data_IF_306624342708
#
_entry.id   IF_306624342708
#
_cell.length_a   1.000
_cell.length_b   1.000
_cell.length_c   1.000
_cell.angle_alpha   90.00
_cell.angle_beta   90.00
_cell.angle_gamma   90.00
#
_symmetry.space_group_name_H-M   'P 1'
#
loop_
_entity.id
_entity.type
_entity.pdbx_description
1 polymer ?
#
# COMPACT_ATOMS: atom_id res chain seq x y z
N UNK A 1 26.31 26.40 -82.96
CA UNK A 1 25.12 26.72 -81.68
C UNK A 1 25.98 25.28 -80.83
N UNK A 2 26.08 25.72 -79.47
CA UNK A 2 27.07 24.98 -78.50
C UNK A 2 26.13 24.89 -77.73
N UNK A 3 24.87 23.38 -77.30
CA UNK A 3 24.28 22.57 -76.58
C UNK A 3 25.42 22.45 -75.64
N UNK A 4 25.41 23.64 -74.70
CA UNK A 4 25.85 23.64 -72.94
C UNK A 4 25.37 22.62 -71.97
N UNK A 5 25.48 21.40 -71.47
CA UNK A 5 25.34 20.30 -71.05
C UNK A 5 24.76 20.86 -70.06
N UNK A 6 23.38 20.97 -69.92
CA UNK A 6 22.74 21.30 -68.42
C UNK A 6 22.44 20.35 -67.31
N UNK A 7 22.53 18.94 -68.02
CA UNK A 7 21.85 17.84 -66.87
C UNK A 7 23.30 17.52 -65.79
N UNK A 8 24.41 18.48 -65.58
CA UNK A 8 25.66 18.02 -64.58
C UNK A 8 24.78 18.90 -63.30
N UNK A 9 24.45 20.22 -63.40
CA UNK A 9 23.63 21.20 -63.18
C UNK A 9 22.28 20.64 -62.17
N UNK A 10 21.67 20.22 -63.16
CA UNK A 10 19.91 19.74 -62.72
C UNK A 10 20.53 18.75 -61.16
N UNK A 11 21.26 17.53 -62.30
CA UNK A 11 21.72 16.69 -61.01
C UNK A 11 22.38 17.23 -59.51
N UNK A 12 22.74 18.14 -59.18
CA UNK A 12 23.16 18.56 -58.29
C UNK A 12 22.42 19.37 -57.54
N UNK A 13 21.60 20.25 -58.48
CA UNK A 13 20.31 20.86 -57.79
C UNK A 13 19.16 19.51 -56.58
N UNK A 14 18.89 18.48 -57.89
CA UNK A 14 18.51 17.51 -57.41
C UNK A 14 19.04 17.08 -56.06
N UNK A 15 20.70 16.45 -56.46
CA UNK A 15 21.07 15.89 -55.07
C UNK A 15 20.91 17.19 -53.91
N UNK A 16 20.73 18.29 -53.88
CA UNK A 16 21.15 19.01 -52.68
C UNK A 16 19.47 19.03 -52.13
N UNK A 17 18.59 19.04 -53.05
CA UNK A 17 16.64 18.95 -52.67
C UNK A 17 17.01 17.60 -52.00
N UNK A 18 17.41 16.67 -52.28
CA UNK A 18 17.29 14.90 -51.71
C UNK A 18 17.93 15.23 -50.55
N UNK A 19 19.18 15.56 -50.12
CA UNK A 19 19.90 15.77 -49.08
C UNK A 19 19.02 17.07 -47.84
N UNK A 20 18.26 18.08 -48.94
CA UNK A 20 17.68 18.88 -47.55
C UNK A 20 16.35 18.11 -47.46
N UNK A 21 15.56 17.74 -48.37
CA UNK A 21 14.72 16.57 -47.74
C UNK A 21 14.62 15.59 -46.80
N UNK A 22 15.62 14.89 -47.06
CA UNK A 22 16.52 13.84 -45.92
C UNK A 22 16.62 14.23 -44.65
N UNK A 23 17.47 15.55 -44.78
CA UNK A 23 17.42 16.62 -43.36
C UNK A 23 16.17 16.55 -42.68
N UNK A 24 15.15 17.20 -43.53
CA UNK A 24 13.97 17.82 -42.91
C UNK A 24 13.41 16.43 -42.17
N UNK A 25 12.98 15.79 -42.95
CA UNK A 25 12.76 14.08 -42.85
C UNK A 25 13.19 13.91 -41.42
N UNK A 26 14.37 13.72 -41.22
CA UNK A 26 15.18 13.11 -40.04
C UNK A 26 14.89 14.27 -38.96
N UNK A 27 15.20 15.59 -39.07
CA UNK A 27 14.77 16.21 -38.38
C UNK A 27 12.83 16.25 -37.88
N UNK A 28 12.60 16.26 -38.33
CA UNK A 28 11.29 15.68 -38.20
C UNK A 28 10.62 14.56 -37.07
N UNK A 29 11.43 13.35 -37.70
CA UNK A 29 11.48 12.32 -37.11
C UNK A 29 12.03 12.12 -35.51
N UNK A 30 12.57 13.31 -35.35
CA UNK A 30 13.48 13.10 -34.44
C UNK A 30 12.49 14.44 -33.52
N UNK A 31 12.13 15.54 -34.18
CA UNK A 31 11.22 15.82 -33.49
C UNK A 31 9.92 14.76 -32.72
N UNK A 32 9.27 14.37 -33.41
CA UNK A 32 8.27 13.47 -32.82
C UNK A 32 8.77 12.60 -31.59
N UNK A 33 10.05 11.81 -32.05
CA UNK A 33 10.74 11.06 -30.78
C UNK A 33 10.82 11.67 -29.47
N UNK A 34 11.49 12.92 -29.67
CA UNK A 34 11.69 13.26 -28.75
C UNK A 34 10.69 14.50 -27.80
N UNK A 35 9.72 15.00 -29.04
CA UNK A 35 8.83 16.09 -28.25
C UNK A 35 7.20 15.63 -27.87
N UNK A 36 6.66 14.60 -29.08
CA UNK A 36 5.58 14.05 -29.41
C UNK A 36 5.13 12.64 -28.42
N UNK A 37 6.22 12.06 -28.82
CA UNK A 37 6.17 10.08 -28.26
C UNK A 37 6.04 10.30 -26.53
N UNK A 38 4.74 9.78 -26.02
CA UNK A 38 4.59 9.69 -24.52
C UNK A 38 5.64 8.60 -24.09
N UNK A 39 7.11 9.33 -23.78
CA UNK A 39 7.99 8.36 -22.91
C UNK A 39 8.34 9.36 -21.92
N UNK A 40 8.93 8.58 -20.88
CA UNK A 40 9.66 8.80 -19.61
C UNK A 40 10.99 8.10 -19.21
N UNK A 41 11.79 8.53 -18.66
CA UNK A 41 13.00 8.30 -18.53
C UNK A 41 12.79 8.12 -16.80
N UNK A 42 11.90 8.66 -16.89
CA UNK A 42 11.97 8.78 -14.83
C UNK A 42 10.68 8.18 -14.84
N UNK A 43 10.59 6.67 -14.61
CA UNK A 43 9.85 5.72 -14.27
C UNK A 43 10.81 5.43 -13.09
N UNK A 44 9.67 4.75 -11.79
CA UNK A 44 9.57 3.86 -10.67
C UNK A 44 8.35 2.71 -10.10
N UNK A 45 9.80 1.40 -10.45
CA UNK A 45 8.92 0.48 -10.16
C UNK A 45 8.49 0.88 -8.43
N UNK A 46 7.14 0.50 -7.64
CA UNK A 46 6.28 0.76 -6.25
C UNK A 46 6.15 -0.96 -6.25
N UNK A 47 5.44 -1.18 -4.99
CA UNK A 47 4.81 -2.17 -4.72
C UNK A 47 3.91 -1.36 -3.46
N UNK A 48 3.08 -2.44 -2.99
CA UNK A 48 2.26 -1.99 -1.56
C UNK A 48 3.64 -2.78 -0.14
N UNK A 49 3.89 -1.81 0.42
CA UNK A 49 4.50 -1.85 1.66
C UNK A 49 3.64 -2.03 2.79
N UNK A 50 3.26 -3.01 3.65
CA UNK A 50 3.21 -3.45 4.75
C UNK A 50 3.86 -3.53 6.11
N UNK A 51 3.74 -2.45 7.10
CA UNK A 51 4.52 -1.62 7.96
C UNK A 51 3.36 -2.98 9.01
N UNK A 52 4.81 -4.20 9.48
CA UNK A 52 4.35 -5.12 10.07
C UNK A 52 4.86 -4.55 12.01
N UNK A 53 3.58 -4.19 12.18
CA UNK A 53 3.52 -4.14 14.35
C UNK A 53 3.05 -4.84 15.08
N UNK A 54 3.03 -4.85 16.16
CA UNK A 54 2.69 -6.51 17.03
C UNK A 54 1.37 -5.39 17.36
N UNK A 55 0.17 -6.09 18.03
CA UNK A 55 -0.62 -5.36 18.53
C UNK A 55 -1.05 -5.78 20.08
N UNK A 56 0.14 -6.19 20.38
CA UNK A 56 0.37 -6.40 22.20
C UNK A 56 1.42 -6.19 22.26
N UNK A 57 2.21 -5.58 23.52
CA UNK A 57 3.65 -5.31 23.83
C UNK A 57 3.93 -6.33 24.57
N UNK A 58 5.01 -6.56 24.33
CA UNK A 58 6.40 -7.97 25.11
C UNK A 58 7.43 -8.08 25.14
N UNK A 59 8.07 -9.08 25.59
CA UNK A 59 9.46 -9.20 24.99
C UNK A 59 8.78 -10.56 23.83
N UNK A 60 10.03 -9.85 22.79
CA UNK A 60 10.19 -10.90 21.65
C UNK A 60 10.44 -12.49 22.32
N UNK A 61 10.06 -14.03 22.04
CA UNK A 61 10.75 -15.18 22.30
C UNK A 61 11.18 -15.90 21.35
N UNK A 62 10.89 -15.26 19.87
CA UNK A 62 11.17 -15.92 18.73
C UNK A 62 11.13 -14.91 17.97
N UNK A 63 12.05 -15.51 16.56
CA UNK A 63 11.98 -14.60 15.60
C UNK A 63 12.07 -15.79 14.21
N UNK A 64 10.98 -15.90 13.09
CA UNK A 64 11.21 -16.89 12.38
C UNK A 64 11.34 -17.05 11.21
N UNK A 65 11.67 -15.24 10.77
CA UNK A 65 12.31 -14.54 9.58
C UNK A 65 13.41 -14.13 9.84
N UNK A 66 14.25 -14.35 8.63
CA UNK A 66 15.18 -13.61 8.27
C UNK A 66 14.97 -11.85 7.19
N UNK A 67 16.01 -11.43 7.26
CA UNK A 67 15.87 -10.19 6.44
C UNK A 67 16.10 -10.78 4.86
N UNK A 68 15.07 -9.87 3.77
CA UNK A 68 14.88 -10.72 2.70
C UNK A 68 14.45 -11.84 2.37
N UNK A 69 14.03 -12.47 3.18
CA UNK A 69 13.25 -13.66 3.02
C UNK A 69 11.89 -13.97 2.68
N UNK A 70 11.28 -14.55 1.31
CA UNK A 70 10.15 -15.13 1.06
C UNK A 70 9.45 -15.52 2.20
N UNK A 71 7.88 -15.13 2.40
CA UNK A 71 7.07 -14.97 3.24
C UNK A 71 5.63 -15.37 2.69
N UNK A 72 5.35 -16.62 3.27
CA UNK A 72 3.57 -16.48 2.45
C UNK A 72 2.38 -15.91 3.73
N UNK A 73 1.41 -15.86 3.01
CA UNK A 73 0.59 -15.15 3.99
C UNK A 73 -0.12 -16.00 4.97
N UNK A 74 0.10 -15.56 6.18
CA UNK A 74 -0.16 -16.20 7.54
C UNK A 74 1.03 -17.39 7.84
N UNK A 75 2.12 -17.45 7.06
CA UNK A 75 3.48 -17.49 7.90
C UNK A 75 3.46 -16.94 8.99
N UNK A 76 4.25 -17.55 10.60
CA UNK A 76 4.71 -17.03 11.34
C UNK A 76 5.75 -16.23 11.14
N UNK A 77 5.97 -14.88 11.83
CA UNK A 77 6.62 -13.72 11.57
C UNK A 77 7.75 -13.73 12.82
N UNK A 78 7.63 -13.51 14.09
CA UNK A 78 7.73 -13.57 15.18
C UNK A 78 6.96 -14.45 16.30
N UNK A 79 7.00 -14.00 17.76
CA UNK A 79 6.29 -14.70 18.78
C UNK A 79 6.90 -13.26 19.76
N UNK A 80 5.72 -13.31 20.39
CA UNK A 80 5.76 -12.02 21.57
C UNK A 80 5.75 -13.32 22.88
N UNK A 81 6.50 -12.90 23.83
CA UNK A 81 6.24 -13.90 25.31
C UNK A 81 4.75 -14.47 25.65
N UNK A 82 4.13 -15.30 25.17
CA UNK A 82 2.64 -16.17 25.06
C UNK A 82 1.81 -16.59 26.78
N UNK A 83 3.25 -16.47 27.24
CA UNK A 83 2.88 -17.30 28.80
C UNK A 83 2.11 -16.13 29.58
N UNK A 84 2.72 -15.12 29.64
CA UNK A 84 1.95 -14.01 30.37
C UNK A 84 0.50 -13.96 29.87
N UNK A 85 0.35 -13.89 28.55
CA UNK A 85 -1.12 -13.72 27.95
C UNK A 85 -1.74 -15.19 28.26
N UNK A 86 -1.37 -15.96 28.59
CA UNK A 86 -2.09 -17.81 28.96
C UNK A 86 -2.38 -17.45 30.11
N UNK A 87 -1.18 -16.71 31.64
CA UNK A 87 -1.86 -16.37 32.82
C UNK A 87 -2.79 -15.54 32.42
N UNK A 88 -3.10 -14.31 32.14
CA UNK A 88 -4.11 -13.58 31.82
C UNK A 88 -5.58 -13.77 31.54
N UNK A 89 -4.99 -14.72 30.25
CA UNK A 89 -6.36 -15.55 29.55
C UNK A 89 -7.24 -16.93 30.76
N UNK A 90 -6.41 -17.11 31.34
CA UNK A 90 -6.91 -18.87 32.82
C UNK A 90 -7.61 -17.21 34.17
N UNK A 91 -6.85 -16.69 34.04
CA UNK A 91 -7.29 -15.44 35.60
C UNK A 91 -8.73 -14.99 34.66
N UNK A 92 -8.99 -14.55 33.73
CA UNK A 92 -10.23 -13.96 33.57
C UNK A 92 -11.14 -15.20 33.40
N UNK A 93 -10.87 -16.33 32.65
CA UNK A 93 -12.20 -17.55 32.79
C UNK A 93 -12.30 -17.99 34.39
N UNK A 94 -11.43 -17.79 34.80
CA UNK A 94 -11.55 -17.86 36.84
C UNK A 94 -12.83 -17.32 37.16
N UNK A 95 -12.51 -15.13 36.54
CA UNK A 95 -13.30 -14.47 36.52
C UNK A 95 -15.02 -14.70 36.48
N UNK A 96 -15.03 -15.65 35.14
CA UNK A 96 -15.99 -16.09 34.15
C UNK A 96 -16.89 -16.97 35.49
N UNK A 97 -15.98 -18.17 35.61
CA UNK A 97 -16.67 -19.22 36.67
C UNK A 97 -16.87 -18.54 38.04
N UNK A 98 -16.79 -17.30 38.76
CA UNK A 98 -16.90 -17.11 39.96
C UNK A 98 -18.04 -15.97 39.35
N UNK A 99 -18.35 -15.49 38.48
CA UNK A 99 -19.56 -14.55 38.28
C UNK A 99 -20.50 -15.31 37.97
N UNK A 100 -20.20 -16.85 37.14
CA UNK A 100 -21.37 -17.62 36.73
C UNK A 100 -22.37 -18.60 38.13
N UNK A 101 -21.31 -18.89 38.89
CA UNK A 101 -21.56 -19.27 40.63
C UNK A 101 -22.27 -17.91 40.88
N UNK A 102 -22.22 -17.17 41.10
CA UNK A 102 -22.76 -15.95 41.56
C UNK A 102 -24.01 -15.60 41.49
N UNK A 103 -23.79 -15.59 39.59
CA UNK A 103 -25.50 -15.22 38.80
C UNK A 103 -26.48 -16.31 39.50
N UNK A 104 -26.21 -17.63 39.69
CA UNK A 104 -26.30 -19.03 39.63
C UNK A 104 -27.14 -18.82 41.15
N UNK A 105 -26.29 -18.31 42.14
CA UNK A 105 -26.64 -17.79 43.64
C UNK A 105 -27.97 -17.22 43.55
N UNK A 106 -27.44 -15.61 43.07
CA UNK A 106 -28.83 -14.86 42.87
C UNK A 106 -29.80 -15.38 42.42
N UNK A 107 -29.99 -16.13 41.46
CA UNK A 107 -31.39 -16.67 40.61
C UNK A 107 -32.28 -17.92 41.32
N UNK A 108 -31.19 -18.63 42.08
CA UNK A 108 -32.10 -19.18 43.16
C UNK A 108 -32.32 -18.76 44.00
N UNK A 109 -32.18 -17.69 44.51
CA UNK A 109 -32.84 -16.98 46.01
C UNK A 109 -33.75 -15.97 45.35
N UNK A 110 -33.89 -15.13 44.17
CA UNK A 110 -34.42 -15.06 43.52
C UNK A 110 -36.22 -16.12 43.47
N UNK A 111 -35.54 -16.79 43.04
CA UNK A 111 -36.69 -17.87 42.75
C UNK A 111 -37.55 -18.83 44.15
N UNK A 112 -35.99 -18.76 45.04
CA UNK A 112 -36.94 -19.53 45.96
C UNK A 112 -37.74 -18.00 47.08
N UNK A 113 -37.79 -16.40 46.58
CA UNK A 113 -38.38 -15.65 47.25
C UNK A 113 -39.66 -15.28 46.31
N UNK A 114 -39.28 -16.13 45.21
CA UNK A 114 -40.88 -15.43 44.06
C UNK A 114 -41.91 -17.09 44.56
N UNK A 115 -41.74 -18.23 44.97
CA UNK A 115 -42.09 -19.24 45.53
C UNK A 115 -42.78 -18.97 46.69
N UNK A 116 -42.10 -18.02 47.61
CA UNK A 116 -42.85 -17.55 49.41
C UNK A 116 -43.94 -16.75 49.02
N UNK A 117 -44.47 -16.47 48.07
CA UNK A 117 -45.65 -15.29 47.84
C UNK A 117 -45.71 -13.95 49.36
N UNK A 118 -46.81 -14.91 49.83
CA UNK A 118 -47.04 -14.07 51.04
C UNK A 118 -46.24 -13.58 52.05
N UNK A 119 -45.08 -13.94 52.51
CA UNK A 119 -43.94 -14.33 53.10
C UNK A 119 -42.97 -13.46 52.80
N UNK A 120 -42.53 -12.50 51.68
CA UNK A 120 -42.03 -11.55 51.72
C UNK A 120 -42.40 -10.12 51.24
N UNK A 121 -41.70 -8.91 51.74
CA UNK A 121 -42.04 -8.13 50.70
C UNK A 121 -42.27 -8.07 49.20
N UNK A 122 -42.89 -7.04 48.54
CA UNK A 122 -42.59 -6.65 47.22
C UNK A 122 -40.98 -6.37 47.02
N UNK A 123 -40.86 -5.30 48.24
CA UNK A 123 -39.43 -5.19 48.10
C UNK A 123 -38.08 -5.74 48.11
N UNK A 124 -38.42 -6.88 48.69
CA UNK A 124 -37.85 -7.98 48.60
C UNK A 124 -37.42 -8.69 47.56
N UNK A 125 -38.36 -9.13 47.00
CA UNK A 125 -38.75 -9.34 45.52
C UNK A 125 -37.98 -8.89 44.23
N UNK A 126 -38.20 -7.28 44.58
CA UNK A 126 -37.63 -6.28 43.20
C UNK A 126 -36.02 -6.15 43.56
N UNK A 127 -35.65 -6.44 45.00
CA UNK A 127 -34.37 -6.88 45.19
C UNK A 127 -33.68 -7.83 44.89
N UNK A 128 -34.18 -8.75 44.84
CA UNK A 128 -34.09 -9.68 44.21
C UNK A 128 -33.61 -9.88 43.04
N UNK A 129 -34.72 -9.70 42.01
CA UNK A 129 -34.50 -9.71 40.72
C UNK A 129 -33.41 -8.45 40.47
N UNK A 130 -33.05 -7.33 40.96
CA UNK A 130 -32.22 -6.54 40.82
C UNK A 130 -30.73 -7.22 41.04
N UNK A 131 -30.58 -7.92 41.81
CA UNK A 131 -29.09 -8.98 42.42
C UNK A 131 -29.26 -9.85 40.88
N UNK A 132 -30.00 -10.54 40.44
CA UNK A 132 -29.59 -11.04 39.51
C UNK A 132 -29.22 -10.44 38.17
N UNK A 133 -30.10 -9.53 37.82
CA UNK A 133 -30.12 -8.20 36.57
C UNK A 133 -28.60 -8.41 36.99
N UNK A 134 -27.55 -7.46 38.27
CA UNK A 134 -26.62 -7.20 38.50
C UNK A 134 -25.47 -8.33 38.21
N UNK A 135 -26.03 -9.34 38.80
CA UNK A 135 -25.11 -10.74 38.46
C UNK A 135 -25.16 -11.09 36.97
N UNK A 136 -26.37 -11.21 36.37
CA UNK A 136 -25.94 -11.16 34.86
C UNK A 136 -24.96 -10.32 34.36
N UNK A 137 -25.14 -8.80 34.49
CA UNK A 137 -24.27 -7.79 33.68
C UNK A 137 -22.79 -7.97 34.36
N UNK A 138 -22.57 -8.79 35.37
CA UNK A 138 -21.18 -8.98 36.25
C UNK A 138 -20.77 -9.70 35.06
N UNK A 139 -21.47 -11.16 34.97
CA UNK A 139 -21.04 -11.88 34.09
C UNK A 139 -20.33 -11.62 32.93
N UNK A 140 -21.36 -10.85 32.08
CA UNK A 140 -21.46 -10.18 30.64
C UNK A 140 -20.28 -9.65 30.51
N UNK A 141 -19.47 -8.70 31.28
CA UNK A 141 -18.29 -8.27 31.87
C UNK A 141 -16.97 -9.17 31.42
N UNK A 142 -17.30 -9.96 32.58
CA UNK A 142 -16.66 -11.41 32.81
C UNK A 142 -15.39 -12.07 31.16
N UNK A 143 -17.31 -12.07 31.09
CA UNK A 143 -16.78 -12.81 29.49
C UNK A 143 -16.27 -12.42 28.45
N UNK A 144 -16.44 -10.62 28.64
CA UNK A 144 -15.95 -9.85 27.51
C UNK A 144 -14.12 -9.46 27.99
N UNK A 145 -14.11 -9.79 29.10
CA UNK A 145 -12.74 -9.74 30.05
C UNK A 145 -11.69 -10.69 29.37
N UNK A 146 -12.31 -12.09 29.10
CA UNK A 146 -11.86 -13.48 29.11
C UNK A 146 -11.65 -13.47 27.41
N UNK A 147 -12.52 -12.63 26.61
CA UNK A 147 -12.85 -12.61 25.10
C UNK A 147 -11.00 -11.95 24.60
N UNK A 148 -11.09 -10.72 25.42
CA UNK A 148 -10.18 -10.06 25.06
C UNK A 148 -8.64 -10.63 25.77
N UNK A 149 -8.53 -11.01 26.54
CA UNK A 149 -7.25 -11.50 27.19
C UNK A 149 -6.74 -12.71 25.82
N UNK A 150 -7.77 -13.67 25.40
CA UNK A 150 -7.92 -14.63 24.31
C UNK A 150 -7.32 -13.85 23.51
N UNK A 151 -8.07 -12.76 22.47
CA UNK A 151 -7.40 -12.30 21.54
C UNK A 151 -5.97 -11.71 21.32
N UNK A 152 -5.58 -11.13 22.97
CA UNK A 152 -4.60 -10.51 22.95
C UNK A 152 -3.54 -11.93 23.05
N UNK A 153 -3.66 -13.11 23.27
CA UNK A 153 -2.98 -14.92 23.06
C UNK A 153 -2.69 -14.48 21.90
N UNK A 154 -3.68 -14.67 21.33
CA UNK A 154 -3.72 -15.04 20.11
C UNK A 154 -3.08 -14.43 18.98
N UNK A 155 -2.90 -13.04 19.24
CA UNK A 155 -2.12 -11.78 18.73
C UNK A 155 -0.39 -11.27 19.49
N UNK A 156 -0.42 -12.19 20.19
CA UNK A 156 1.37 -12.40 20.68
C UNK A 156 1.74 -13.38 19.87
N UNK A 157 1.09 -13.87 18.86
CA UNK A 157 1.73 -14.40 17.72
C UNK A 157 1.57 -13.94 16.14
N UNK A 158 2.55 -13.16 15.65
CA UNK A 158 2.78 -12.50 14.44
C UNK A 158 2.47 -13.41 13.52
N UNK A 159 1.92 -12.82 12.46
CA UNK A 159 1.75 -13.90 11.51
C UNK A 159 1.80 -12.63 9.55
N UNK A 160 2.58 -13.15 8.91
CA UNK A 160 2.12 -12.10 7.73
C UNK A 160 0.80 -12.39 7.29
N UNK A 161 0.79 -11.03 6.93
CA UNK A 161 -0.99 -10.79 6.12
C UNK A 161 -1.07 -10.95 4.50
N UNK A 162 0.14 -10.50 3.68
CA UNK A 162 0.64 -11.04 2.60
C UNK A 162 1.45 -11.96 1.98
N UNK A 163 1.65 -12.54 0.76
CA UNK A 163 2.79 -13.17 0.36
C UNK A 163 3.81 -12.28 0.05
N UNK A 164 4.82 -12.45 0.76
CA UNK A 164 6.01 -11.23 0.12
C UNK A 164 7.28 -11.18 0.70
N UNK A 165 8.21 -10.17 0.80
CA UNK A 165 9.69 -10.39 1.16
C UNK A 165 9.86 -9.41 2.50
N UNK A 166 10.41 -10.45 3.66
CA UNK A 166 10.52 -9.00 5.07
C UNK A 166 11.84 -8.47 4.12
N UNK A 167 11.59 -7.05 4.89
CA UNK A 167 12.90 -5.71 4.76
C UNK A 167 12.99 -5.59 5.87
N UNK A 168 14.31 -4.56 6.04
CA UNK A 168 14.51 -3.63 7.45
C UNK A 168 13.98 -4.48 8.75
N UNK A 169 14.34 -6.25 8.96
CA UNK A 169 14.21 -6.48 10.08
C UNK A 169 15.74 -6.20 11.42
N UNK A 170 14.84 -5.69 11.78
CA UNK A 170 15.63 -4.71 13.35
C UNK A 170 15.61 -5.43 14.68
N UNK A 171 14.34 -6.54 14.37
CA UNK A 171 14.02 -7.26 15.51
C UNK A 171 14.65 -7.97 15.80
N UNK A 172 15.00 -8.82 17.14
CA UNK A 172 16.28 -9.62 17.33
C UNK A 172 15.40 -10.41 18.58
N UNK A 173 15.51 -11.64 18.62
CA UNK A 173 15.19 -12.52 19.94
C UNK A 173 15.87 -12.17 21.16
N UNK A 174 14.48 -11.49 22.20
CA UNK A 174 14.92 -11.05 23.85
C UNK A 174 14.69 -9.48 23.84
N UNK A 175 14.62 -9.14 22.19
CA UNK A 175 14.05 -7.69 22.18
C UNK A 175 12.61 -7.09 22.50
N UNK A 176 12.33 -5.57 23.42
CA UNK A 176 10.69 -5.83 23.54
C UNK A 176 10.20 -5.02 22.14
N UNK A 177 9.31 -5.92 22.16
CA UNK A 177 8.41 -5.12 20.87
C UNK A 177 7.27 -4.30 21.59
N UNK A 178 7.13 -3.40 21.10
CA UNK A 178 5.95 -2.11 21.64
C UNK A 178 4.35 -2.00 20.54
N UNK A 179 3.55 -2.27 21.04
CA UNK A 179 1.88 -2.15 20.12
C UNK A 179 1.95 -0.86 19.17
N UNK A 180 1.77 -1.08 18.24
CA UNK A 180 1.79 -0.27 17.24
C UNK A 180 3.29 0.41 16.73
N UNK A 181 3.76 0.18 16.92
CA UNK A 181 5.20 0.24 16.12
C UNK A 181 6.12 -0.42 15.41
N UNK A 182 5.98 -0.13 14.12
CA UNK A 182 6.71 -1.45 13.63
C UNK A 182 8.18 -1.81 13.53
N UNK A 183 8.05 -3.18 13.14
CA UNK A 183 9.26 -3.39 13.62
C UNK A 183 10.17 -4.28 12.62
N UNK A 184 9.38 -4.63 11.32
CA UNK A 184 9.68 -4.58 9.91
C UNK A 184 8.57 -4.43 8.90
N UNK A 185 9.39 -4.29 7.82
CA UNK A 185 8.16 -4.38 6.59
C UNK A 185 8.11 -5.12 5.60
N UNK A 186 7.16 -5.60 4.86
CA UNK A 186 6.73 -6.44 4.23
C UNK A 186 6.36 -6.20 2.82
N UNK A 187 7.44 -6.59 2.07
CA UNK A 187 6.52 -5.67 0.39
C UNK A 187 5.86 -7.32 -0.01
N UNK A 188 4.90 -6.62 -0.74
CA UNK A 188 4.00 -7.34 -1.30
C UNK A 188 4.53 -7.82 -2.56
N UNK A 189 4.50 -9.31 -2.92
CA UNK A 189 4.69 -9.58 -4.10
C UNK A 189 3.72 -9.38 -4.87
N UNK A 190 2.34 -9.29 -5.37
CA UNK A 190 1.56 -9.76 -5.80
C UNK A 190 1.42 -8.04 -6.49
N UNK A 191 1.29 -7.50 -5.98
CA UNK A 191 1.34 -5.56 -6.19
C UNK A 191 2.09 -4.77 -6.56
N UNK A 192 3.06 -5.70 -7.65
CA UNK A 192 4.31 -4.77 -8.02
C UNK A 192 3.43 -3.68 -9.49
N UNK A 193 3.73 -2.45 -9.41
CA UNK A 193 3.54 -1.47 -9.92
C UNK A 193 4.47 -0.47 -10.61
N UNK A 194 4.21 0.33 -11.26
CA UNK A 194 5.00 1.15 -12.12
C UNK A 194 4.52 2.64 -12.41
N UNK A 195 5.36 3.83 -11.81
CA UNK A 195 4.81 5.12 -11.70
C UNK A 195 6.08 5.50 -12.63
N UNK A 196 5.57 6.42 -13.79
CA UNK A 196 5.79 6.95 -14.81
C UNK A 196 5.60 8.41 -14.52
N UNK A 197 7.04 9.41 -14.42
CA UNK A 197 6.50 10.46 -14.27
C UNK A 197 6.37 11.20 -15.44
N UNK A 198 5.57 11.79 -16.27
CA UNK A 198 5.57 12.41 -17.46
C UNK A 198 5.54 14.16 -17.88
N UNK A 199 5.85 14.60 -18.45
CA UNK A 199 5.70 15.95 -18.67
C UNK A 199 4.28 16.51 -19.12
N UNK A 200 3.80 17.28 -18.11
CA UNK A 200 2.31 17.79 -18.48
C UNK A 200 2.09 17.76 -20.07
N UNK A 201 2.45 18.48 -21.00
CA UNK A 201 2.57 18.57 -21.95
C UNK A 201 2.55 17.64 -23.03
N UNK A 202 2.82 16.03 -22.16
CA UNK A 202 2.58 14.89 -23.09
C UNK A 202 1.57 14.02 -22.47
N UNK A 203 0.46 14.77 -21.22
CA UNK A 203 -0.49 13.95 -21.20
C UNK A 203 -1.35 14.27 -22.20
N UNK A 204 -2.07 15.09 -22.56
CA UNK A 204 -2.92 14.75 -24.09
C UNK A 204 -3.08 13.77 -24.88
N UNK A 205 -1.98 12.95 -24.89
CA UNK A 205 -1.07 11.81 -25.87
C UNK A 205 -1.64 10.73 -24.99
N UNK A 206 -2.03 10.10 -23.82
CA UNK A 206 -1.93 9.27 -22.90
C UNK A 206 -3.34 9.08 -22.27
N UNK A 207 -3.66 7.83 -22.56
CA UNK A 207 -5.37 7.46 -22.20
C UNK A 207 -5.36 6.54 -21.52
N UNK A 208 -6.68 6.15 -20.46
CA UNK A 208 -6.55 4.87 -19.13
C UNK A 208 -6.52 3.65 -20.03
N UNK A 209 -5.64 2.35 -20.29
CA UNK A 209 -6.05 1.41 -20.90
C UNK A 209 -4.61 1.38 -22.02
N UNK A 210 -3.97 2.90 -22.34
CA UNK A 210 -2.92 2.49 -23.24
C UNK A 210 -1.42 1.39 -23.00
N UNK A 211 -1.36 0.74 -24.12
CA UNK A 211 -0.25 -0.45 -23.61
C UNK A 211 0.87 0.62 -23.60
N UNK A 212 1.83 -0.09 -22.69
CA UNK A 212 2.80 0.39 -21.75
C UNK A 212 3.96 -0.44 -22.20
N UNK A 213 4.94 -0.04 -22.55
CA UNK A 213 6.25 -0.48 -22.63
C UNK A 213 7.41 -0.02 -21.93
N UNK A 214 7.68 -1.01 -20.47
CA UNK A 214 8.60 -0.71 -19.21
C UNK A 214 9.56 -1.12 -19.39
N UNK A 215 10.58 -0.83 -19.03
CA UNK A 215 12.13 -1.08 -19.79
C UNK A 215 13.04 -1.38 -18.26
N UNK A 216 12.78 -1.73 -17.91
CA UNK A 216 14.05 -1.44 -15.99
C UNK A 216 15.42 -0.89 -16.26
N UNK A 217 16.15 -0.04 -15.69
CA UNK A 217 17.38 -0.20 -15.74
C UNK A 217 18.07 -0.76 -15.14
N UNK A 218 19.02 -1.99 -16.25
CA UNK A 218 20.02 -2.69 -15.96
C UNK A 218 19.14 -4.11 -16.55
N UNK A 219 17.99 -3.98 -17.17
CA UNK A 219 17.38 -4.79 -17.91
C UNK A 219 17.01 -4.53 -19.42
N UNK A 220 17.36 -5.39 -20.28
CA UNK A 220 16.81 -4.97 -21.69
C UNK A 220 15.88 -5.70 -22.42
N UNK A 221 14.79 -6.58 -21.24
CA UNK A 221 13.95 -6.79 -21.58
C UNK A 221 12.81 -5.89 -21.42
N UNK A 222 12.01 -5.57 -22.16
CA UNK A 222 10.75 -5.04 -22.08
C UNK A 222 9.64 -5.92 -21.14
N UNK A 223 8.96 -5.17 -20.43
CA UNK A 223 7.73 -5.86 -19.50
C UNK A 223 6.58 -4.68 -20.12
N UNK A 224 5.48 -5.62 -20.78
CA UNK A 224 4.18 -5.00 -20.80
C UNK A 224 3.70 -4.43 -19.77
N UNK A 225 2.56 -3.53 -19.85
CA UNK A 225 1.69 -3.18 -19.03
C UNK A 225 0.85 -2.31 -19.78
N UNK A 226 0.17 -2.01 -18.96
CA UNK A 226 -0.92 -0.89 -19.35
C UNK A 226 -1.41 0.39 -18.30
N UNK A 227 -1.84 1.75 -19.04
CA UNK A 227 -1.96 2.46 -17.96
C UNK A 227 -3.18 2.25 -17.43
N UNK A 228 -3.07 2.51 -15.75
CA UNK A 228 -3.78 2.23 -15.12
C UNK A 228 -4.72 3.43 -14.74
N UNK A 229 -4.06 4.49 -13.89
CA UNK A 229 -4.52 6.01 -13.90
C UNK A 229 -3.49 6.72 -14.01
N UNK A 230 -4.15 7.69 -13.47
CA UNK A 230 -3.17 9.35 -13.20
C UNK A 230 -3.51 9.58 -12.22
N UNK A 231 -2.20 10.51 -11.46
CA UNK A 231 -2.73 11.09 -10.36
C UNK A 231 -3.41 12.41 -10.39
N UNK A 232 -4.60 12.49 -9.61
CA UNK A 232 -5.37 13.63 -9.99
C UNK A 232 -5.19 15.02 -9.30
N UNK A 233 -4.06 14.63 -8.33
CA UNK A 233 -3.51 15.99 -7.61
C UNK A 233 -2.27 15.79 -7.42
N UNK A 234 -0.93 16.71 -7.53
CA UNK A 234 0.03 17.13 -6.95
C UNK A 234 0.60 18.01 -6.38
N UNK A 235 1.06 17.81 -5.34
CA UNK A 235 1.41 18.91 -4.23
C UNK A 235 2.09 19.96 -4.37
N UNK A 236 1.43 20.82 -4.67
CA UNK A 236 2.26 22.44 -4.66
C UNK A 236 3.41 22.36 -3.80
N UNK A 237 4.75 22.72 -4.35
CA UNK A 237 5.67 22.54 -3.29
C UNK A 237 5.73 24.35 -3.23
N UNK A 238 5.43 24.79 -3.53
CA UNK A 238 5.28 26.51 -3.47
C UNK A 238 4.50 27.29 -3.02
N UNK A 239 3.25 26.13 -2.67
CA UNK A 239 1.91 26.42 -1.48
C UNK A 239 1.92 25.86 -1.01
N UNK A 240 2.22 26.19 0.19
CA UNK A 240 1.84 25.46 1.74
C UNK A 240 0.52 26.81 2.33
N UNK A 241 -0.16 25.99 3.58
CA UNK A 241 -0.84 26.01 4.54
C UNK A 241 -0.67 26.82 5.43
N UNK A 242 -0.42 28.23 5.48
CA UNK A 242 -0.11 28.95 6.97
C UNK A 242 -0.97 29.06 7.84
N UNK A 243 -0.42 29.53 8.67
CA UNK A 243 -1.61 29.36 10.20
C UNK A 243 -3.04 29.53 10.33
N UNK A 244 -3.37 30.58 9.36
CA UNK A 244 -5.11 30.74 9.00
C UNK A 244 -5.91 29.96 8.41
N UNK A 245 -5.01 28.99 8.00
CA UNK A 245 -5.21 27.98 6.51
C UNK A 245 -5.24 29.30 5.14
N UNK A 246 -4.84 30.02 5.68
CA UNK A 246 -4.43 30.73 4.40
C UNK A 246 -3.55 30.05 3.16
N UNK A 247 -3.52 29.99 2.25
CA UNK A 247 -2.37 29.59 1.52
C UNK A 247 -1.00 30.78 1.34
N UNK A 248 0.31 30.18 1.90
CA UNK A 248 1.41 30.64 1.82
C UNK A 248 2.12 30.37 0.60
N UNK A 249 2.63 31.11 -0.09
CA UNK A 249 2.92 30.68 -1.07
C UNK A 249 4.21 31.71 -1.46
N UNK A 250 5.31 31.26 -1.66
CA UNK A 250 6.54 31.19 -1.43
C UNK A 250 6.72 31.97 -2.86
N UNK A 251 7.34 32.93 -3.03
CA UNK A 251 7.31 34.06 -4.29
C UNK A 251 8.57 33.76 -5.09
N UNK A 252 8.51 32.82 -5.84
CA UNK A 252 9.83 32.15 -6.70
C UNK A 252 9.32 33.00 -8.27
N UNK A 253 10.48 33.95 -8.20
CA UNK A 253 10.71 34.37 -9.97
C UNK A 253 10.83 33.72 -10.62
N UNK A 254 10.11 32.42 -11.66
CA UNK A 254 10.63 31.39 -12.44
C UNK A 254 10.45 32.43 -13.69
N UNK A 255 11.32 32.79 -13.93
CA UNK A 255 11.34 33.25 -15.41
C UNK A 255 11.36 32.32 -16.49
N UNK A 256 11.59 30.95 -16.60
CA UNK A 256 11.59 29.70 -17.04
C UNK A 256 10.36 29.26 -16.85
N UNK A 257 9.07 29.09 -17.42
CA UNK A 257 8.63 27.92 -16.79
C UNK A 257 8.73 26.34 -17.59
N UNK A 258 9.08 25.36 -16.87
CA UNK A 258 9.07 24.11 -17.14
C UNK A 258 7.93 23.15 -16.66
N UNK A 259 7.43 22.05 -17.60
CA UNK A 259 6.31 21.38 -17.08
C UNK A 259 6.44 20.60 -16.09
N UNK A 260 5.18 20.31 -15.02
CA UNK A 260 5.37 19.64 -14.08
C UNK A 260 5.37 18.27 -14.59
N UNK A 261 5.73 17.32 -13.66
CA UNK A 261 5.77 15.88 -13.74
C UNK A 261 4.92 15.42 -13.35
N UNK A 262 3.38 14.23 -14.20
CA UNK A 262 2.32 14.23 -13.59
C UNK A 262 2.82 12.71 -13.28
N UNK A 263 2.67 12.11 -12.50
CA UNK A 263 3.19 10.62 -12.23
C UNK A 263 1.33 9.83 -12.64
N UNK A 264 2.09 9.07 -13.77
CA UNK A 264 1.41 7.93 -14.61
C UNK A 264 1.24 6.60 -13.99
N UNK A 265 0.23 5.81 -13.49
CA UNK A 265 0.40 4.46 -12.79
C UNK A 265 0.30 3.28 -14.20
N UNK A 266 1.30 2.57 -13.79
CA UNK A 266 1.37 1.35 -14.81
C UNK A 266 1.13 0.17 -14.37
N UNK A 267 0.05 -0.38 -14.69
CA UNK A 267 -0.10 -1.93 -14.07
C UNK A 267 0.29 -2.95 -15.00
N UNK A 268 1.23 -4.23 -14.38
CA UNK A 268 2.14 -4.95 -14.90
C UNK A 268 1.28 -5.81 -15.27
N UNK A 269 1.38 -6.20 -16.77
CA UNK A 269 0.36 -7.07 -17.23
C UNK A 269 1.47 -9.15 -17.42
N UNK A 270 2.28 -8.43 -17.41
CA UNK A 270 3.23 -9.86 -17.81
C UNK A 270 5.08 -9.44 -17.66
N UNK A 271 5.61 -10.47 -16.58
CA UNK A 271 6.99 -9.93 -16.05
C UNK A 271 7.79 -11.31 -16.97
N UNK A 272 8.81 -10.66 -17.46
CA UNK A 272 9.59 -11.88 -18.52
C UNK A 272 10.00 -12.69 -17.80
N UNK A 273 9.94 -14.09 -17.54
CA UNK A 273 11.06 -14.84 -16.73
C UNK A 273 12.82 -14.65 -16.60
N UNK A 274 13.11 -14.41 -15.50
CA UNK A 274 14.25 -13.93 -15.17
C UNK A 274 14.60 -12.28 -14.53
N UNK A 275 13.29 -11.61 -14.92
CA UNK A 275 13.15 -10.44 -14.18
C UNK A 275 13.14 -10.27 -13.09
N UNK A 276 13.73 -9.70 -12.31
CA UNK A 276 13.41 -9.71 -10.49
C UNK A 276 13.02 -8.25 -10.55
N UNK A 277 11.89 -7.91 -10.21
CA UNK A 277 11.23 -6.54 -9.31
C UNK A 277 11.65 -6.29 -7.84
N UNK A 278 12.23 -4.45 -7.79
CA UNK A 278 12.67 -4.88 -6.81
C UNK A 278 11.84 -3.14 -6.52
N UNK A 279 11.34 -2.91 -5.77
CA UNK A 279 10.92 -1.97 -5.59
C UNK A 279 11.62 -0.35 -5.35
N UNK A 280 11.52 0.64 -5.59
CA UNK A 280 12.53 1.65 -6.38
C UNK A 280 13.26 1.82 -7.53
N UNK A 281 13.52 0.46 -8.24
CA UNK A 281 14.37 0.47 -9.24
C UNK A 281 14.08 1.46 -10.64
N UNK A 282 15.02 2.56 -10.95
CA UNK A 282 14.56 3.70 -11.89
C UNK A 282 13.75 2.42 -13.41
N UNK A 283 12.66 2.53 -14.09
CA UNK A 283 12.29 2.31 -15.62
C UNK A 283 12.10 3.39 -16.03
N UNK A 284 12.37 2.91 -17.44
CA UNK A 284 12.04 4.10 -18.32
C UNK A 284 10.21 3.17 -18.97
N UNK A 285 9.42 4.18 -19.22
CA UNK A 285 8.16 3.89 -19.68
C UNK A 285 7.84 4.88 -21.08
N UNK A 286 7.45 3.73 -21.67
CA UNK A 286 7.19 4.55 -23.01
C UNK A 286 5.65 3.80 -23.35
N UNK A 287 4.76 4.74 -23.69
CA UNK A 287 3.30 4.68 -24.16
C UNK A 287 3.48 4.19 -25.45
N UNK A 288 2.59 3.27 -25.83
CA UNK A 288 2.40 2.75 -26.95
C UNK A 288 1.88 3.46 -27.65
N UNK A 289 1.49 4.15 -28.87
CA UNK A 289 -0.01 5.05 -29.67
C UNK A 289 -0.46 4.09 -29.81
N UNK A 290 -1.78 4.12 -28.65
CA UNK A 290 -3.05 3.14 -28.96
C UNK A 290 -3.64 3.80 -30.37
N UNK A 291 -4.33 2.78 -31.12
CA UNK A 291 -5.38 2.57 -32.90
C UNK A 291 -6.24 3.58 -32.02
N UNK A 292 -6.00 4.73 -32.06
CA UNK A 292 -7.27 5.67 -31.20
C UNK A 292 -7.56 6.50 -32.51
N UNK A 293 -8.69 5.99 -33.64
CA UNK A 293 -8.92 6.69 -34.42
C UNK A 293 -9.77 7.42 -34.29
N UNK A 294 -9.00 8.93 -34.10
CA UNK A 294 -9.75 10.18 -34.17
C UNK A 294 -11.16 10.44 -34.75
N UNK A 295 -12.45 10.20 -34.30
CA UNK A 295 -13.60 9.95 -34.35
C UNK A 295 -14.01 11.77 -34.47
#
# INVERSE_FOLDING_TARGET
MATKNFLPAAGRVGLTLLAAAGAAWTGWQLWRHYELEPWTRDGRVKAYVVQVAPDVTGQVTRVYVHDNQRVAAGAPLFEIDRARFALALRQAEARVGAAEAALAQALREHRRNAELDDLVSQETREQGQTRSDQARAALAQAIVDRDTARLNLERSHVVSAVDGIVTNLDLREGSYATAARPVMALIDRSSFYVEGYFEETKLPAIEVGDKVEVTLMGSHQPIAGHVESFAEGITDRDRSTGANMLPNVNPTFNWVRLAQRIPVRVAIDRVPAGVRLVAGQTATVKVLPGQHTVG
#
